data_IF_448587028770
#
_entry.id   IF_448587028770
#
_cell.length_a   1.000
_cell.length_b   1.000
_cell.length_c   1.000
_cell.angle_alpha   90.00
_cell.angle_beta   90.00
_cell.angle_gamma   90.00
#
_symmetry.space_group_name_H-M   'P 1'
#
loop_
_entity.id
_entity.type
_entity.pdbx_description
1 polymer ?
#
# COMPACT_ATOMS: atom_id res chain seq x y z
N UNK A 1 21.78 -7.57 19.27
CA UNK A 1 20.17 -7.76 19.37
C UNK A 1 19.66 -6.62 20.53
N UNK A 2 18.66 -6.10 20.39
CA UNK A 2 17.90 -5.29 21.23
C UNK A 2 17.60 -5.89 22.54
N UNK A 3 17.65 -5.29 24.02
CA UNK A 3 17.14 -6.11 24.69
C UNK A 3 16.04 -5.60 25.21
N UNK A 4 14.97 -6.26 25.36
CA UNK A 4 13.76 -5.99 25.84
C UNK A 4 13.33 -4.51 26.39
N UNK A 5 14.28 -3.99 27.01
CA UNK A 5 14.36 -3.04 28.02
C UNK A 5 14.73 -1.87 27.38
N UNK A 6 15.43 -2.09 26.20
CA UNK A 6 15.43 -1.19 25.18
C UNK A 6 14.51 -0.65 24.36
N UNK A 7 13.78 -1.56 23.85
CA UNK A 7 12.70 -1.95 22.59
C UNK A 7 11.44 -1.32 23.32
N UNK A 8 11.08 -1.54 24.76
CA UNK A 8 9.90 -0.79 25.66
C UNK A 8 10.53 0.88 25.69
N UNK A 9 11.79 1.24 25.71
CA UNK A 9 12.00 2.40 25.87
C UNK A 9 11.32 2.69 25.10
N UNK A 10 11.91 2.05 23.75
CA UNK A 10 12.16 2.96 22.16
C UNK A 10 10.58 3.00 22.06
N UNK A 11 9.66 2.20 22.21
CA UNK A 11 8.36 2.63 21.95
C UNK A 11 7.30 3.53 22.92
N UNK A 12 7.82 3.55 24.40
CA UNK A 12 7.42 4.53 24.99
C UNK A 12 8.31 5.78 24.81
N UNK A 13 8.73 5.83 23.52
CA UNK A 13 9.67 7.42 22.96
C UNK A 13 8.58 7.88 22.11
N UNK A 14 9.06 6.72 21.28
CA UNK A 14 7.49 6.82 19.90
C UNK A 14 6.17 7.06 20.12
N UNK A 15 5.70 6.65 21.26
CA UNK A 15 4.37 7.04 21.77
C UNK A 15 4.06 8.30 22.52
N UNK A 16 4.99 8.86 23.39
CA UNK A 16 5.24 9.73 23.37
C UNK A 16 5.53 10.96 22.55
N UNK A 17 6.13 11.09 20.96
CA UNK A 17 6.18 11.73 20.20
C UNK A 17 5.15 12.03 19.79
N UNK A 18 4.17 11.68 19.88
CA UNK A 18 2.74 11.96 18.65
C UNK A 18 1.97 13.26 19.71
N UNK A 19 2.44 13.17 21.04
CA UNK A 19 1.44 14.36 21.85
C UNK A 19 2.04 15.54 21.49
N UNK A 20 2.99 15.73 20.98
CA UNK A 20 4.44 17.11 20.31
C UNK A 20 3.78 17.52 19.27
N UNK A 21 2.86 16.88 18.75
CA UNK A 21 2.37 16.95 16.87
C UNK A 21 1.31 17.98 17.19
N UNK A 22 0.09 17.90 18.41
CA UNK A 22 -1.52 18.12 18.81
C UNK A 22 -1.18 19.79 18.37
N UNK A 23 0.56 20.37 18.28
CA UNK A 23 0.09 22.37 17.60
C UNK A 23 0.14 22.56 16.63
N UNK A 24 0.24 21.31 15.55
CA UNK A 24 0.19 21.80 14.26
C UNK A 24 -0.91 21.94 13.30
N UNK A 25 -1.78 21.77 13.78
CA UNK A 25 -3.51 21.97 13.41
C UNK A 25 -3.96 20.96 12.09
N UNK A 26 -3.00 20.03 11.89
CA UNK A 26 -3.50 18.68 11.17
C UNK A 26 -3.83 17.78 11.36
N UNK A 27 -4.98 17.25 10.99
CA UNK A 27 -5.79 15.50 11.44
C UNK A 27 -4.50 14.39 11.10
N UNK A 28 -4.54 13.36 11.85
CA UNK A 28 -3.76 12.40 11.32
C UNK A 28 -4.40 11.50 11.23
N UNK A 29 -4.65 10.38 10.54
CA UNK A 29 -5.82 9.23 10.04
C UNK A 29 -4.57 8.34 9.41
N UNK A 30 -4.77 6.94 10.74
CA UNK A 30 -3.85 5.69 9.99
C UNK A 30 -4.85 4.45 9.61
N UNK A 31 -4.29 4.02 8.33
CA UNK A 31 -4.76 2.63 8.24
C UNK A 31 -4.03 0.95 7.60
N UNK A 32 -4.92 0.42 7.81
CA UNK A 32 -4.34 -0.31 7.29
C UNK A 32 -5.21 -1.42 5.82
N UNK A 33 -3.72 -1.53 4.68
CA UNK A 33 -4.56 -2.03 3.89
C UNK A 33 -4.04 -3.65 3.76
N UNK A 34 -4.90 -4.46 3.27
CA UNK A 34 -4.36 -5.81 3.16
C UNK A 34 -5.66 -6.50 2.04
N UNK A 35 -4.99 -7.26 1.03
CA UNK A 35 -5.65 -8.45 0.58
C UNK A 35 -4.95 -8.77 -0.92
N UNK A 36 -5.82 -9.65 -1.51
CA UNK A 36 -4.83 -10.29 -2.79
C UNK A 36 -4.46 -9.43 -3.39
N UNK A 37 -2.86 -9.61 -4.39
CA UNK A 37 -2.14 -9.04 -5.28
C UNK A 37 -2.36 -10.22 -6.40
N UNK A 38 -2.81 -9.56 -7.44
CA UNK A 38 -2.49 -10.49 -8.90
C UNK A 38 -0.47 -9.39 -9.77
N UNK A 39 0.12 -9.90 -9.65
CA UNK A 39 1.06 -9.49 -10.43
C UNK A 39 1.45 -9.99 -11.81
N UNK A 40 1.52 -9.11 -12.61
CA UNK A 40 1.57 -9.78 -14.00
C UNK A 40 2.96 -9.27 -14.55
N UNK A 41 3.78 -10.38 -14.26
CA UNK A 41 5.01 -10.71 -15.03
C UNK A 41 5.43 -11.41 -16.37
N UNK A 42 6.89 -11.69 -16.48
CA UNK A 42 7.58 -12.17 -17.60
C UNK A 42 6.93 -13.96 -17.77
N UNK A 43 6.34 -14.41 -16.44
CA UNK A 43 5.75 -16.01 -16.09
C UNK A 43 4.35 -16.10 -17.16
N UNK A 44 3.89 -14.97 -17.94
CA UNK A 44 2.96 -15.14 -18.48
C UNK A 44 2.72 -13.68 -19.33
N UNK A 45 1.99 -14.29 -20.49
CA UNK A 45 1.93 -12.89 -21.12
C UNK A 45 1.41 -11.69 -20.56
N UNK A 46 1.92 -10.02 -21.39
CA UNK A 46 1.42 -8.85 -20.25
C UNK A 46 -0.08 -8.65 -20.07
N UNK A 47 -0.28 -8.77 -21.49
CA UNK A 47 -1.73 -8.47 -21.96
C UNK A 47 -3.24 -9.65 -21.99
N UNK A 48 -2.23 -10.81 -21.84
CA UNK A 48 -3.38 -11.87 -21.76
C UNK A 48 -3.64 -12.41 -19.89
N UNK A 49 -4.91 -12.27 -19.75
CA UNK A 49 -5.35 -12.82 -18.52
C UNK A 49 -5.47 -13.90 -18.14
N UNK A 50 -5.81 -15.33 -19.19
CA UNK A 50 -5.36 -16.60 -18.87
C UNK A 50 -4.08 -16.79 -18.49
N UNK A 51 -3.17 -16.38 -18.72
CA UNK A 51 -1.62 -16.77 -18.46
C UNK A 51 -1.12 -16.21 -17.46
N UNK A 52 -1.54 -15.15 -17.02
CA UNK A 52 -1.37 -14.44 -15.64
C UNK A 52 -2.69 -14.94 -14.37
N UNK A 53 -3.70 -15.39 -14.36
CA UNK A 53 -4.61 -15.46 -13.63
C UNK A 53 -4.65 -16.10 -12.23
N UNK A 54 -3.59 -16.83 -12.34
CA UNK A 54 -3.29 -17.55 -11.11
C UNK A 54 -1.77 -17.51 -10.26
N UNK A 55 -1.48 -16.32 -10.69
CA UNK A 55 -0.16 -15.68 -9.79
C UNK A 55 -0.72 -14.69 -8.66
N UNK A 56 -0.91 -15.17 -8.33
CA UNK A 56 -1.71 -14.26 -6.83
C UNK A 56 -1.07 -14.57 -6.02
N UNK A 57 -0.76 -13.48 -4.74
CA UNK A 57 -0.11 -13.27 -3.58
C UNK A 57 -1.00 -12.72 -2.76
N UNK A 58 -0.32 -12.18 -1.39
CA UNK A 58 -1.00 -11.50 -0.75
C UNK A 58 -0.27 -10.19 -0.60
N UNK A 59 -0.76 -8.92 -0.30
CA UNK A 59 -0.26 -7.69 0.45
C UNK A 59 -0.57 -7.09 1.48
N UNK A 60 0.13 -6.45 2.19
CA UNK A 60 -0.20 -5.78 3.51
C UNK A 60 0.62 -4.32 3.38
N UNK A 61 0.27 -3.06 3.94
CA UNK A 61 0.54 -2.23 3.78
C UNK A 61 0.02 -1.25 5.06
N UNK A 62 0.38 -0.23 5.56
CA UNK A 62 0.28 0.94 6.01
C UNK A 62 0.05 1.76 5.86
N UNK A 63 -1.26 2.84 5.49
CA UNK A 63 -1.22 4.07 5.34
C UNK A 63 -1.46 5.34 6.11
N UNK A 64 -0.92 6.56 5.88
CA UNK A 64 -1.37 7.58 6.55
C UNK A 64 -1.69 8.76 5.93
N UNK A 65 -2.56 9.37 6.16
CA UNK A 65 -2.94 10.45 5.77
C UNK A 65 -2.81 11.51 6.51
N UNK A 66 -2.74 12.62 6.25
CA UNK A 66 -2.54 13.98 6.69
C UNK A 66 -3.44 15.18 6.37
N UNK A 67 -4.70 15.37 7.03
CA UNK A 67 -5.63 16.24 6.63
C UNK A 67 -5.37 17.82 6.67
N UNK A 68 -5.57 18.36 5.81
CA UNK A 68 -5.25 20.00 6.10
C UNK A 68 -6.70 20.86 6.52
N UNK A 69 -7.42 20.07 6.19
CA UNK A 69 -9.10 20.72 6.41
C UNK A 69 -8.88 20.77 8.29
N UNK A 70 -8.63 19.98 9.00
CA UNK A 70 -8.79 20.32 10.63
C UNK A 70 -7.90 20.89 11.00
N UNK A 71 -8.33 22.30 11.42
CA UNK A 71 -7.63 23.09 12.33
C UNK A 71 -8.90 22.68 13.04
N UNK A 72 -8.20 22.33 14.73
CA UNK A 72 -8.75 22.65 15.92
C UNK A 72 -8.35 23.68 16.45
N UNK A 73 -9.08 24.83 16.00
CA UNK A 73 -8.95 26.20 16.14
C UNK A 73 -10.47 26.32 17.18
N UNK A 74 -9.90 26.79 18.62
CA UNK A 74 -10.94 27.23 19.15
C UNK A 74 -11.71 28.72 19.31
N UNK A 75 -11.31 29.06 18.20
CA UNK A 75 -11.41 30.53 17.50
C UNK A 75 -12.19 30.48 16.40
N UNK A 76 -13.30 31.01 16.80
CA UNK A 76 -15.15 30.68 15.64
C UNK A 76 -13.74 31.92 14.27
N UNK A 77 -12.63 31.77 13.67
CA UNK A 77 -12.17 32.68 12.75
C UNK A 77 -11.49 31.40 12.03
N UNK A 78 -12.08 30.73 11.45
CA UNK A 78 -11.14 29.48 10.71
C UNK A 78 -11.45 30.04 9.17
N UNK A 79 -10.15 30.70 8.90
CA UNK A 79 -10.29 31.41 7.41
C UNK A 79 -10.43 30.03 6.49
N UNK A 80 -10.79 29.62 5.59
CA UNK A 80 -11.63 28.75 4.80
C UNK A 80 -10.53 29.41 3.58
N UNK A 81 -9.49 27.63 3.57
CA UNK A 81 -8.63 27.98 2.48
C UNK A 81 -8.86 26.58 1.17
N UNK A 82 -9.05 26.91 0.14
CA UNK A 82 -9.31 25.80 -0.37
C UNK A 82 -8.76 24.83 -0.66
N UNK A 83 -7.34 24.65 -0.45
CA UNK A 83 -6.10 23.63 -0.49
C UNK A 83 -6.65 23.07 0.41
N UNK A 84 -6.51 23.57 1.77
CA UNK A 84 -7.15 22.80 3.11
C UNK A 84 -8.23 22.01 3.11
N UNK A 85 -9.40 22.65 2.46
CA UNK A 85 -10.36 21.62 2.25
C UNK A 85 -10.69 21.14 1.07
N UNK A 86 -9.29 20.99 0.30
CA UNK A 86 -10.04 20.10 -1.30
C UNK A 86 -8.48 18.99 -1.35
N UNK A 87 -7.61 19.20 -0.27
CA UNK A 87 -6.23 17.85 -0.68
C UNK A 87 -6.18 17.17 0.54
N UNK A 88 -5.67 16.03 0.84
CA UNK A 88 -4.65 15.59 1.47
C UNK A 88 -3.72 14.97 1.22
N UNK A 89 -2.70 14.74 1.84
CA UNK A 89 -1.37 13.73 1.60
C UNK A 89 -1.62 12.96 2.19
N UNK A 90 -1.30 11.72 1.44
CA UNK A 90 -1.55 10.31 1.47
C UNK A 90 -0.07 9.22 1.40
N UNK A 91 0.46 8.78 2.37
CA UNK A 91 1.88 8.10 2.57
C UNK A 91 1.10 6.86 2.78
N UNK A 92 2.18 5.89 1.92
CA UNK A 92 1.85 4.87 1.89
C UNK A 92 3.05 3.99 2.10
N UNK A 93 3.37 2.64 2.97
CA UNK A 93 3.93 1.74 3.19
C UNK A 93 3.66 0.49 2.70
N UNK A 94 4.24 -0.23 1.76
CA UNK A 94 3.11 -1.77 1.43
C UNK A 94 4.39 -2.97 1.28
N UNK A 95 4.30 -3.82 1.68
CA UNK A 95 5.00 -4.90 1.46
C UNK A 95 4.10 -6.51 0.24
N UNK A 96 4.53 -7.01 -0.55
CA UNK A 96 3.46 -7.73 -1.28
C UNK A 96 4.41 -8.78 -1.43
N UNK A 97 3.62 -10.49 -1.61
CA UNK A 97 4.56 -11.70 -1.82
C UNK A 97 3.66 -12.24 -2.72
N UNK A 98 3.99 -12.54 -3.87
CA UNK A 98 3.13 -13.53 -4.90
C UNK A 98 3.97 -14.64 -5.57
N UNK A 99 3.79 -15.37 -6.11
CA UNK A 99 4.00 -16.88 -6.13
C UNK A 99 3.68 -16.24 -8.10
N UNK A 100 4.85 -17.27 -8.69
CA UNK A 100 4.73 -16.66 -10.27
C UNK A 100 4.88 -18.78 -11.09
N UNK A 101 4.07 -18.97 -11.51
CA UNK A 101 3.77 -19.69 -12.64
C UNK A 101 3.14 -19.85 -13.82
N UNK A 102 3.96 -20.81 -14.51
CA UNK A 102 3.53 -20.40 -15.98
C UNK A 102 2.33 -20.43 -16.42
N UNK A 103 1.45 -20.11 -16.87
CA UNK A 103 -0.33 -20.33 -16.99
C UNK A 103 -0.55 -20.39 -18.38
N UNK A 104 -1.77 -21.14 -18.36
CA UNK A 104 -2.36 -20.82 -20.23
C UNK A 104 -1.92 -21.91 -21.21
N UNK A 105 -2.07 -21.43 -22.61
CA UNK A 105 -1.85 -22.29 -23.49
C UNK A 105 -0.77 -23.20 -23.60
N UNK A 106 0.67 -22.62 -23.36
CA UNK A 106 1.69 -22.89 -23.21
C UNK A 106 2.44 -24.17 -22.64
N UNK A 107 1.05 -24.06 -21.20
CA UNK A 107 1.38 -24.96 -20.46
C UNK A 107 0.64 -26.07 -20.18
N UNK A 108 -0.52 -26.37 -21.14
CA UNK A 108 -1.71 -27.14 -21.26
C UNK A 108 -1.30 -28.56 -20.90
N UNK A 109 -1.92 -29.45 -20.67
CA UNK A 109 -1.52 -30.61 -19.92
C UNK A 109 -1.48 -31.34 -21.80
N UNK A 110 -2.22 -30.81 -22.55
CA UNK A 110 -2.05 -31.63 -23.79
C UNK A 110 -0.93 -31.13 -24.59
N UNK A 111 -0.13 -30.16 -24.06
CA UNK A 111 1.36 -29.60 -24.91
C UNK A 111 2.17 -31.02 -24.22
N UNK A 112 3.00 -31.53 -25.29
CA UNK A 112 3.68 -32.40 -25.09
C UNK A 112 5.23 -32.54 -25.66
N UNK A 113 5.36 -31.31 -25.69
CA UNK A 113 7.00 -30.73 -25.93
C UNK A 113 7.59 -30.63 -24.61
N UNK A 114 9.52 -30.70 -25.46
CA UNK A 114 10.32 -30.65 -23.71
C UNK A 114 10.28 -29.12 -23.34
N UNK A 115 9.86 -27.83 -24.10
CA UNK A 115 9.73 -26.81 -23.73
C UNK A 115 8.61 -26.50 -22.87
N UNK A 116 7.65 -27.17 -23.14
CA UNK A 116 5.86 -27.27 -22.33
C UNK A 116 6.35 -27.63 -20.86
N UNK A 117 7.27 -28.78 -20.79
CA UNK A 117 7.96 -29.54 -19.41
C UNK A 117 8.68 -28.55 -18.74
N UNK A 118 9.55 -27.92 -19.24
CA UNK A 118 10.39 -27.34 -18.96
C UNK A 118 9.33 -25.71 -18.16
N UNK A 119 8.63 -24.81 -18.77
CA UNK A 119 7.90 -24.44 -18.46
C UNK A 119 6.95 -24.38 -17.37
N UNK A 120 6.45 -26.00 -17.24
CA UNK A 120 5.46 -26.47 -16.00
C UNK A 120 6.51 -26.37 -14.55
N UNK A 121 7.98 -26.41 -15.04
CA UNK A 121 8.48 -27.26 -13.72
C UNK A 121 9.83 -25.72 -13.52
N UNK A 122 8.99 -24.42 -14.36
CA UNK A 122 9.50 -23.10 -13.91
C UNK A 122 8.82 -21.91 -13.00
N UNK A 123 8.97 -21.98 -11.56
CA UNK A 123 8.09 -21.34 -11.09
C UNK A 123 9.06 -20.30 -10.28
N UNK A 124 8.85 -19.10 -9.48
CA UNK A 124 9.17 -18.05 -9.09
C UNK A 124 8.62 -17.74 -8.30
N UNK A 125 9.38 -16.57 -7.53
CA UNK A 125 8.75 -15.84 -6.38
C UNK A 125 8.75 -14.15 -6.08
N UNK A 126 7.66 -13.72 -5.73
CA UNK A 126 8.12 -11.63 -6.31
C UNK A 126 7.97 -11.62 -4.97
N UNK A 127 8.83 -10.57 -4.54
CA UNK A 127 8.89 -9.67 -2.99
C UNK A 127 8.82 -8.67 -3.25
N UNK A 128 7.80 -7.70 -3.29
CA UNK A 128 7.82 -6.11 -3.81
C UNK A 128 7.91 -5.32 -2.49
N UNK A 129 8.53 -4.44 -2.12
CA UNK A 129 8.41 -3.58 -0.78
C UNK A 129 8.29 -1.87 -1.68
N UNK A 130 6.39 -1.32 -1.46
CA UNK A 130 6.62 0.06 -1.73
C UNK A 130 6.82 0.97 -1.05
N UNK A 131 7.12 1.85 -0.94
CA UNK A 131 6.92 3.31 0.05
C UNK A 131 6.38 4.41 -0.83
N UNK A 132 5.44 5.05 -1.08
CA UNK A 132 4.90 6.24 -1.88
C UNK A 132 4.32 7.35 -0.78
N UNK A 133 4.49 8.41 -1.96
CA UNK A 133 3.39 9.35 -1.54
C UNK A 133 2.52 10.33 -2.40
N UNK A 134 1.37 10.75 -2.24
CA UNK A 134 0.73 11.34 -3.30
C UNK A 134 0.10 12.03 -2.34
N UNK A 135 -0.95 13.40 -3.24
CA UNK A 135 -1.52 14.50 -2.74
C UNK A 135 -3.15 14.17 -3.32
N UNK A 136 -3.50 14.02 -2.21
CA UNK A 136 -5.10 13.69 -3.31
C UNK A 136 -6.08 14.53 -3.37
N UNK A 137 -6.87 14.98 -4.29
CA UNK A 137 -8.07 16.13 -4.63
C UNK A 137 -9.24 15.53 -4.73
N UNK A 138 -9.73 16.41 -3.61
CA UNK A 138 -11.56 15.86 -2.97
C UNK A 138 -12.20 17.09 -3.98
N UNK A 139 -12.93 17.19 -5.17
CA UNK A 139 -13.49 18.16 -5.54
C UNK A 139 -14.93 18.70 -5.03
N UNK A 140 -15.51 18.03 -3.80
CA UNK A 140 -16.01 18.11 -3.03
C UNK A 140 -15.57 18.88 -1.51
N UNK A 141 -16.21 19.95 -0.91
CA UNK A 141 -15.51 20.23 0.36
C UNK A 141 -15.15 18.97 1.62
N UNK A 142 -14.05 18.34 2.15
CA UNK A 142 -13.80 17.56 3.11
C UNK A 142 -14.84 17.80 4.36
N UNK A 143 -15.03 19.51 4.44
CA UNK A 143 -15.37 19.60 5.59
C UNK A 143 -17.10 19.27 5.49
N UNK A 144 -17.24 19.66 4.43
CA UNK A 144 -19.19 18.93 3.84
C UNK A 144 -19.58 17.73 4.33
N UNK A 145 -19.04 16.99 5.19
CA UNK A 145 -19.49 15.60 5.52
C UNK A 145 -18.88 15.26 7.14
#
# INVERSE_FOLDING_TARGET
MLNHKQLTLAILILLSANTAFSQLGFSHEVGIITGPVAFKSDFGERFDYETNAGNSGIGIGLVHYINFAYQADCNCYTTDNYFNDHFKLRTEISWNKTKLDHLGQFVDPSQTSADADRLRAHSGEANNFDIGMQLEYFPLSIRSF
#
